data_IF_436891595671
#
_entry.id   IF_436891595671
#
_cell.length_a   1.000
_cell.length_b   1.000
_cell.length_c   1.000
_cell.angle_alpha   90.00
_cell.angle_beta   90.00
_cell.angle_gamma   90.00
#
_symmetry.space_group_name_H-M   'P 1'
#
loop_
_entity.id
_entity.type
_entity.pdbx_description
1 polymer ?
#
# COMPACT_ATOMS: atom_id res chain seq x y z
N UNK A 1 -29.20 -6.22 49.23
CA UNK A 1 -30.17 -4.79 48.94
C UNK A 1 -29.16 -3.63 48.91
N UNK A 2 -28.30 -3.31 48.01
CA UNK A 2 -28.87 -3.44 46.29
C UNK A 2 -27.10 -2.38 45.81
N UNK A 3 -26.24 -3.16 45.25
CA UNK A 3 -25.59 -3.16 44.15
C UNK A 3 -24.96 -1.50 43.49
N UNK A 4 -23.93 -1.70 43.48
CA UNK A 4 -23.28 -0.45 42.74
C UNK A 4 -23.61 -0.56 41.25
N UNK A 5 -23.58 0.55 41.21
CA UNK A 5 -24.13 1.45 39.70
C UNK A 5 -22.36 1.44 39.05
N UNK A 6 -22.00 0.87 38.23
CA UNK A 6 -21.05 1.22 37.51
C UNK A 6 -21.99 2.35 36.60
N UNK A 7 -21.18 4.13 36.15
CA UNK A 7 -21.82 4.39 35.03
C UNK A 7 -21.23 3.77 33.42
N UNK A 8 -21.55 3.63 33.01
CA UNK A 8 -21.83 3.81 31.53
C UNK A 8 -20.43 2.92 31.05
N UNK A 9 -21.04 2.19 30.20
CA UNK A 9 -20.29 1.28 29.12
C UNK A 9 -20.43 2.27 28.02
N UNK A 10 -19.26 3.40 27.57
CA UNK A 10 -19.20 3.66 26.58
C UNK A 10 -19.08 3.27 25.47
N UNK A 11 -20.02 4.13 24.31
CA UNK A 11 -20.68 4.22 23.30
C UNK A 11 -20.01 3.12 22.58
N UNK A 12 -19.64 1.72 22.09
CA UNK A 12 -19.19 0.99 21.22
C UNK A 12 -19.84 1.90 19.78
N UNK A 13 -18.60 2.73 19.34
CA UNK A 13 -19.15 3.48 18.29
C UNK A 13 -19.25 2.59 16.87
N UNK A 14 -20.36 2.52 16.19
CA UNK A 14 -20.65 1.46 15.43
C UNK A 14 -19.83 1.93 14.16
N UNK A 15 -18.60 0.96 14.08
CA UNK A 15 -17.41 1.01 13.12
C UNK A 15 -18.14 1.06 11.56
N UNK A 16 -17.99 2.36 11.15
CA UNK A 16 -18.83 2.40 9.43
C UNK A 16 -17.42 1.24 9.20
N UNK A 17 -17.84 0.35 8.47
CA UNK A 17 -16.79 -0.73 7.92
C UNK A 17 -16.11 0.46 6.62
N UNK A 18 -15.32 0.93 6.66
CA UNK A 18 -14.47 2.06 5.54
C UNK A 18 -14.07 0.82 4.68
N UNK A 19 -14.40 0.39 3.41
CA UNK A 19 -14.02 -0.29 2.05
C UNK A 19 -12.87 0.75 1.69
N UNK A 20 -11.25 -0.35 2.50
CA UNK A 20 -9.80 0.45 2.03
C UNK A 20 -9.99 -0.33 0.89
N UNK A 21 -8.79 -0.21 -0.28
CA UNK A 21 -8.00 -0.29 -1.52
C UNK A 21 -7.02 0.18 -1.83
N UNK A 22 -6.01 -0.93 -1.39
CA UNK A 22 -4.40 -0.94 -1.42
C UNK A 22 -4.08 -1.10 -2.36
N UNK A 23 -3.00 -0.41 -2.79
CA UNK A 23 -2.10 -0.99 -4.17
C UNK A 23 -1.03 -1.78 -3.39
N UNK A 24 -0.75 -2.61 -3.88
CA UNK A 24 0.97 -3.25 -3.94
C UNK A 24 1.42 -3.89 -4.82
N UNK A 25 2.90 -2.64 -4.91
CA UNK A 25 3.43 -3.21 -5.91
C UNK A 25 5.21 -3.67 -5.71
N UNK A 26 5.92 -3.96 -6.43
CA UNK A 26 6.99 -4.53 -5.96
C UNK A 26 6.97 -6.16 -7.25
N UNK A 27 8.39 -7.23 -6.55
CA UNK A 27 8.24 -8.14 -7.88
C UNK A 27 7.46 -9.29 -7.34
N UNK A 28 6.89 -9.76 -8.29
CA UNK A 28 5.88 -11.27 -7.81
C UNK A 28 6.03 -12.02 -7.02
N UNK A 29 7.92 -12.36 -6.68
CA UNK A 29 8.85 -13.21 -5.79
C UNK A 29 8.18 -12.47 -4.48
N UNK A 30 9.00 -11.37 -4.69
CA UNK A 30 8.77 -10.60 -2.79
C UNK A 30 7.08 -10.29 -2.35
N UNK A 31 6.03 -10.42 -3.62
CA UNK A 31 4.79 -10.04 -3.12
C UNK A 31 4.37 -11.46 -2.71
N UNK A 32 4.53 -12.09 -3.46
CA UNK A 32 3.69 -13.82 -2.90
C UNK A 32 4.44 -14.71 -2.71
N UNK A 33 5.29 -14.77 -2.08
CA UNK A 33 6.41 -15.71 -1.74
C UNK A 33 5.96 -15.58 -0.24
N UNK A 34 5.50 -16.92 0.86
CA UNK A 34 4.75 -16.44 2.31
C UNK A 34 6.37 -16.50 3.51
N UNK A 35 6.99 -17.14 2.47
CA UNK A 35 8.63 -16.49 3.33
C UNK A 35 9.07 -15.13 3.23
N UNK A 36 9.76 -15.26 2.14
CA UNK A 36 9.65 -13.48 1.79
C UNK A 36 8.82 -12.08 2.24
N UNK A 37 7.81 -12.31 1.84
CA UNK A 37 6.45 -11.08 2.49
C UNK A 37 6.10 -11.60 3.59
N UNK A 38 6.18 -12.57 4.24
CA UNK A 38 5.93 -13.09 5.65
C UNK A 38 4.22 -12.40 5.63
N UNK A 39 3.47 -12.84 4.12
CA UNK A 39 1.95 -12.93 3.85
C UNK A 39 1.50 -11.67 3.86
N UNK A 40 2.03 -10.87 3.98
CA UNK A 40 1.59 -9.42 3.57
C UNK A 40 0.34 -8.90 3.07
N UNK A 41 0.11 -9.80 2.07
CA UNK A 41 -1.44 -9.69 1.16
C UNK A 41 -2.43 -10.65 2.25
N UNK A 42 -1.89 -11.58 3.13
CA UNK A 42 -2.96 -12.59 3.82
C UNK A 42 -3.01 -11.06 5.04
N UNK A 43 -2.09 -10.62 5.75
CA UNK A 43 -2.28 -9.43 6.61
C UNK A 43 -3.26 -8.63 6.50
N UNK A 44 -2.71 -7.80 4.97
CA UNK A 44 -3.61 -6.43 4.52
C UNK A 44 -5.66 -6.76 4.45
N UNK A 45 -5.63 -8.42 3.99
CA UNK A 45 -6.56 -8.52 4.33
C UNK A 45 -7.53 -9.09 5.32
N UNK A 46 -6.67 -9.10 6.50
CA UNK A 46 -7.46 -9.53 7.84
C UNK A 46 -7.70 -7.91 7.97
N UNK A 47 -6.98 -7.50 7.77
CA UNK A 47 -7.60 -5.53 8.26
C UNK A 47 -8.27 -5.37 7.75
N UNK A 48 -9.20 -5.86 6.82
CA UNK A 48 -10.29 -5.52 6.33
C UNK A 48 -9.52 -4.38 4.60
N UNK A 49 -8.68 -4.68 4.03
CA UNK A 49 -8.15 -4.16 3.20
C UNK A 49 -8.34 -4.92 1.79
N UNK A 50 -9.05 -3.98 1.01
CA UNK A 50 -8.77 -4.87 -0.53
C UNK A 50 -7.49 -4.56 -1.30
N UNK A 51 -7.09 -5.47 -1.65
CA UNK A 51 -5.39 -5.77 -2.34
C UNK A 51 -5.68 -5.49 -3.93
N UNK A 52 -5.12 -4.72 -4.66
CA UNK A 52 -4.88 -4.91 -5.56
C UNK A 52 -3.27 -5.11 -6.24
N UNK A 53 -2.77 -5.48 -6.99
CA UNK A 53 -1.22 -5.94 -7.49
C UNK A 53 -1.26 -5.35 -9.27
N UNK A 54 0.15 -5.09 -9.64
CA UNK A 54 0.20 -5.07 -10.86
C UNK A 54 -0.32 -6.29 -11.88
N UNK A 55 -0.31 -6.78 -11.57
CA UNK A 55 -0.92 -8.27 -12.48
C UNK A 55 -2.41 -8.21 -12.31
N UNK A 56 -3.09 -7.45 -11.53
CA UNK A 56 -4.59 -6.93 -11.85
C UNK A 56 -5.12 -5.77 -12.26
N UNK A 57 -4.01 -5.21 -13.36
CA UNK A 57 -4.34 -3.95 -14.59
C UNK A 57 -3.99 -4.74 -15.76
N UNK A 58 -4.85 -4.53 -16.20
CA UNK A 58 -5.25 -4.69 -17.47
C UNK A 58 -3.83 -4.67 -18.62
N UNK A 59 -3.03 -5.51 -19.20
CA UNK A 59 -1.97 -5.28 -20.00
C UNK A 59 -2.12 -3.98 -20.87
N UNK A 60 -2.86 -3.74 -21.62
CA UNK A 60 -3.02 -2.91 -22.49
C UNK A 60 -2.88 -1.61 -21.58
N UNK A 61 -3.34 -1.22 -20.67
CA UNK A 61 -3.58 -0.35 -19.84
C UNK A 61 -2.15 0.41 -19.27
N UNK A 62 -1.30 -0.83 -19.39
CA UNK A 62 0.44 -0.58 -18.95
C UNK A 62 0.89 0.02 -20.02
N UNK A 63 0.86 -1.04 -20.96
CA UNK A 63 1.45 -0.58 -22.24
C UNK A 63 1.57 0.76 -22.96
N UNK A 64 -0.11 1.29 -22.93
CA UNK A 64 -0.52 3.17 -22.93
C UNK A 64 0.19 3.36 -21.90
N UNK A 65 1.01 3.18 -20.58
CA UNK A 65 1.56 4.07 -19.71
C UNK A 65 2.86 4.80 -20.37
N UNK A 66 2.93 5.72 -20.22
CA UNK A 66 4.48 6.56 -20.28
C UNK A 66 5.54 6.03 -18.50
N UNK A 67 6.08 6.56 -18.47
CA UNK A 67 7.52 6.09 -17.71
C UNK A 67 7.84 7.49 -16.84
N UNK A 68 6.39 8.60 -16.45
CA UNK A 68 6.52 9.32 -15.49
C UNK A 68 7.43 10.20 -16.35
N UNK A 69 7.37 10.62 -17.29
CA UNK A 69 8.42 11.56 -18.27
C UNK A 69 9.40 11.02 -18.18
N UNK A 70 10.47 9.84 -18.19
CA UNK A 70 11.28 9.36 -18.35
C UNK A 70 11.96 9.26 -19.68
N UNK A 71 13.15 9.74 -20.06
CA UNK A 71 13.40 9.62 -21.70
C UNK A 71 13.72 8.19 -21.95
N UNK A 72 13.56 6.87 -21.28
CA UNK A 72 13.86 5.96 -21.52
C UNK A 72 12.91 4.91 -20.67
N UNK A 73 13.02 3.79 -21.76
CA UNK A 73 11.95 2.55 -20.42
C UNK A 73 12.98 1.83 -19.62
N UNK A 74 12.67 1.62 -18.78
CA UNK A 74 13.45 0.97 -17.74
C UNK A 74 13.65 -0.88 -18.18
N UNK A 75 15.24 -0.96 -18.21
CA UNK A 75 15.64 -1.92 -18.76
C UNK A 75 15.02 -3.09 -18.36
N UNK A 76 15.06 -3.10 -16.80
CA UNK A 76 14.03 -4.26 -16.05
C UNK A 76 12.87 -4.14 -16.15
N UNK A 77 11.88 -5.55 -16.93
CA UNK A 77 10.50 -5.36 -17.26
C UNK A 77 9.64 -5.40 -16.34
N UNK A 78 10.44 -6.13 -14.68
CA UNK A 78 9.15 -5.98 -14.05
C UNK A 78 9.02 -4.60 -13.06
N UNK A 79 10.33 -3.87 -12.72
CA UNK A 79 10.44 -2.57 -12.91
C UNK A 79 9.82 -1.69 -13.54
N UNK A 80 9.64 -2.00 -14.89
CA UNK A 80 9.07 -1.40 -15.54
C UNK A 80 7.47 -1.59 -15.63
N UNK A 81 6.93 -2.56 -15.19
CA UNK A 81 5.17 -2.82 -15.12
C UNK A 81 5.42 -2.14 -13.99
N UNK A 82 5.85 -2.14 -12.44
CA UNK A 82 5.70 -1.76 -11.93
C UNK A 82 5.91 -0.36 -11.17
N UNK A 83 6.47 0.31 -12.06
CA UNK A 83 6.62 2.14 -12.50
C UNK A 83 5.37 2.03 -12.88
N UNK A 84 4.75 1.46 -13.75
CA UNK A 84 3.84 1.91 -14.67
C UNK A 84 2.23 1.44 -14.48
N UNK A 85 2.38 0.92 -13.18
CA UNK A 85 1.29 0.48 -12.46
C UNK A 85 0.98 1.78 -11.41
N UNK A 86 2.04 2.41 -11.01
CA UNK A 86 2.12 3.27 -10.38
C UNK A 86 1.59 4.35 -10.69
N UNK A 87 2.23 4.88 -11.65
CA UNK A 87 1.80 5.79 -12.49
C UNK A 87 0.51 6.02 -12.91
N UNK A 88 0.27 4.48 -13.15
CA UNK A 88 -1.62 5.26 -13.60
C UNK A 88 -2.45 5.26 -12.32
N UNK A 89 -1.63 4.37 -11.14
CA UNK A 89 -2.71 4.61 -9.93
C UNK A 89 -2.79 5.51 -8.87
N UNK A 90 -1.16 6.24 -9.11
CA UNK A 90 -1.63 7.75 -8.68
C UNK A 90 -2.69 8.19 -9.74
N UNK A 91 -2.15 8.81 -10.44
CA UNK A 91 -3.08 9.13 -12.05
C UNK A 91 -4.79 9.10 -11.27
N UNK A 92 -4.81 8.07 -11.73
CA UNK A 92 -6.59 7.54 -11.48
C UNK A 92 -6.93 8.27 -10.09
N UNK A 93 -6.48 7.13 -8.94
CA UNK A 93 -6.65 8.17 -7.80
C UNK A 93 -7.81 6.99 -7.03
N UNK A 94 -7.92 5.61 -7.69
CA UNK A 94 -8.99 4.74 -7.58
C UNK A 94 -8.08 3.88 -6.65
N UNK A 95 -7.39 4.04 -5.71
CA UNK A 95 -6.74 3.16 -4.21
C UNK A 95 -6.79 4.53 -3.08
N UNK A 96 -6.68 3.81 -2.12
CA UNK A 96 -7.06 5.04 -0.84
C UNK A 96 -5.17 4.67 -0.10
N UNK A 97 -4.24 4.39 -1.10
CA UNK A 97 -3.16 3.98 -0.56
C UNK A 97 -2.40 2.88 -1.64
N UNK A 98 -0.80 3.10 -1.22
CA UNK A 98 0.58 2.41 -2.13
C UNK A 98 1.34 2.07 -1.32
N UNK A 99 1.54 1.14 -1.95
CA UNK A 99 2.37 0.04 -0.69
C UNK A 99 3.75 -0.50 -1.89
N UNK A 100 4.94 0.13 -1.61
CA UNK A 100 5.55 -1.07 -2.46
C UNK A 100 6.86 -1.73 -1.52
N UNK A 101 6.88 -2.91 -1.98
CA UNK A 101 7.51 -4.57 -1.64
C UNK A 101 8.77 -4.08 -2.12
N UNK A 102 9.89 -4.22 -1.48
CA UNK A 102 11.38 -4.32 -2.11
C UNK A 102 12.08 -5.33 -1.20
N UNK A 103 13.27 -6.17 -1.73
CA UNK A 103 14.22 -6.57 -0.72
C UNK A 103 15.75 -5.22 -0.50
N UNK A 104 15.95 -5.55 0.89
CA UNK A 104 17.39 -4.96 1.04
C UNK A 104 18.47 -5.75 0.32
N UNK A 105 19.14 -4.59 -0.49
CA UNK A 105 20.05 -5.18 -1.17
C UNK A 105 19.65 -5.30 -2.57
N UNK A 106 18.34 -4.93 -2.93
CA UNK A 106 17.83 -4.66 -4.57
C UNK A 106 18.09 -3.31 -5.30
N UNK A 107 18.95 -3.72 -6.00
CA UNK A 107 20.11 -2.59 -7.00
C UNK A 107 18.47 -2.24 -8.30
N UNK A 108 17.72 -3.01 -8.68
CA UNK A 108 16.89 -2.09 -9.66
C UNK A 108 16.02 -1.59 -8.90
N UNK A 109 15.43 -2.59 -8.16
CA UNK A 109 14.01 -2.05 -6.72
C UNK A 109 14.81 -0.80 -6.18
N UNK A 110 15.89 -0.70 -5.65
CA UNK A 110 16.52 0.83 -5.35
C UNK A 110 16.25 2.29 -6.03
N UNK A 111 16.28 2.13 -7.24
CA UNK A 111 16.02 2.84 -8.54
C UNK A 111 14.53 3.06 -8.68
N UNK A 112 13.70 2.07 -8.73
CA UNK A 112 12.06 1.80 -9.09
C UNK A 112 11.16 2.70 -8.03
N UNK A 113 12.17 2.07 -6.37
CA UNK A 113 11.48 2.99 -5.09
C UNK A 113 11.85 4.71 -5.30
N UNK A 114 13.05 5.04 -6.37
CA UNK A 114 12.98 6.52 -5.75
C UNK A 114 12.44 7.16 -7.01
N UNK A 115 11.50 6.48 -8.16
CA UNK A 115 11.18 6.77 -9.29
C UNK A 115 9.51 7.14 -8.71
N UNK A 116 9.07 5.90 -7.81
CA UNK A 116 7.59 5.73 -7.45
C UNK A 116 7.88 6.92 -5.88
N UNK A 117 9.29 7.45 -5.25
CA UNK A 117 8.68 8.64 -4.30
C UNK A 117 8.40 9.09 -5.09
N UNK A 118 9.25 10.34 -5.99
CA UNK A 118 9.23 11.35 -7.15
C UNK A 118 7.95 11.39 -7.64
N UNK A 119 7.07 10.03 -7.59
CA UNK A 119 5.72 10.47 -8.46
C UNK A 119 4.40 10.46 -7.09
N UNK A 120 4.68 9.62 -5.75
CA UNK A 120 3.83 9.79 -5.23
C UNK A 120 4.15 11.52 -4.57
N UNK A 121 5.52 12.03 -4.35
CA UNK A 121 5.80 13.29 -3.95
C UNK A 121 4.47 14.67 -5.14
N UNK A 122 3.82 13.97 -6.54
CA UNK A 122 3.17 14.86 -7.18
C UNK A 122 2.11 14.34 -6.65
N UNK A 123 1.22 13.71 -6.33
CA UNK A 123 0.41 12.88 -5.57
C UNK A 123 0.14 13.08 -4.12
N UNK A 124 -0.11 14.43 -3.43
CA UNK A 124 -0.03 14.15 -2.11
C UNK A 124 -1.33 13.17 -1.38
N UNK A 125 -2.75 12.99 -2.58
CA UNK A 125 -3.72 12.65 -2.02
C UNK A 125 -3.68 11.28 -1.58
N UNK A 126 -2.78 10.70 -2.55
CA UNK A 126 -2.79 9.04 -2.16
C UNK A 126 -1.45 9.08 -1.31
N UNK A 127 -1.83 8.33 -0.04
CA UNK A 127 -0.75 7.56 1.04
C UNK A 127 0.30 7.01 0.19
N UNK A 128 1.15 6.89 0.32
CA UNK A 128 2.64 5.82 -0.43
C UNK A 128 3.27 5.81 0.85
N UNK A 129 3.68 4.09 0.89
CA UNK A 129 5.06 3.32 1.63
C UNK A 129 5.71 2.72 1.09
N UNK A 130 7.22 2.64 1.07
CA UNK A 130 7.44 1.53 1.26
C UNK A 130 8.37 0.51 2.08
N UNK A 131 7.98 -0.60 1.82
CA UNK A 131 8.69 -1.57 3.20
C UNK A 131 9.36 -2.53 2.86
N UNK A 132 10.62 -2.57 3.20
CA UNK A 132 11.66 -3.17 2.62
C UNK A 132 11.63 -4.68 3.76
N UNK A 133 12.02 -5.82 2.72
CA UNK A 133 12.24 -7.06 3.37
C UNK A 133 14.00 -7.16 3.83
N UNK A 134 14.22 -7.48 4.39
CA UNK A 134 14.88 -7.65 5.22
C UNK A 134 15.25 -8.94 6.11
N UNK A 135 16.26 -9.92 5.94
CA UNK A 135 16.86 -11.19 6.59
C UNK A 135 17.20 -10.46 8.16
N UNK A 136 17.46 -9.53 8.92
CA UNK A 136 17.02 -9.21 10.08
C UNK A 136 15.93 -8.48 10.21
N UNK A 137 14.78 -7.98 9.51
CA UNK A 137 13.91 -7.30 9.88
C UNK A 137 12.62 -8.25 10.31
N UNK A 138 12.51 -8.62 11.87
CA UNK A 138 11.65 -9.43 12.60
C UNK A 138 10.12 -9.38 11.72
N UNK A 139 9.32 -9.87 11.79
CA UNK A 139 8.11 -10.15 11.13
C UNK A 139 7.49 -9.10 11.91
N UNK A 140 7.43 -9.08 12.99
CA UNK A 140 7.02 -8.18 14.01
C UNK A 140 7.04 -6.32 13.21
N UNK A 141 7.98 -6.28 13.26
CA UNK A 141 8.01 -4.72 12.77
C UNK A 141 7.58 -4.36 11.52
N UNK A 142 7.58 -5.23 10.30
CA UNK A 142 6.69 -5.40 9.37
C UNK A 142 5.74 -4.97 10.04
N UNK A 143 5.07 -6.34 10.21
CA UNK A 143 3.51 -6.23 10.43
C UNK A 143 3.13 -4.34 11.81
N UNK A 144 3.48 -4.45 12.21
CA UNK A 144 3.55 -2.73 12.97
C UNK A 144 3.62 -2.10 12.04
N UNK A 145 4.48 -1.49 11.46
CA UNK A 145 4.44 -0.48 10.11
C UNK A 145 3.57 -0.49 8.99
N UNK A 146 3.03 -1.91 8.88
CA UNK A 146 1.45 -2.37 8.26
C UNK A 146 0.50 -1.73 8.78
N UNK A 147 0.42 -2.23 10.45
CA UNK A 147 -0.70 -1.49 10.75
C UNK A 147 -0.59 -0.21 10.85
N UNK A 148 0.04 0.65 11.25
CA UNK A 148 0.19 1.70 11.53
C UNK A 148 -0.30 2.80 10.11
N UNK A 149 0.05 1.92 8.71
CA UNK A 149 -0.26 2.63 7.67
C UNK A 149 -1.29 2.42 7.55
N UNK A 150 -2.16 1.36 7.43
CA UNK A 150 -3.65 1.00 7.17
C UNK A 150 -4.70 1.86 8.02
N UNK A 151 -3.84 2.38 9.47
CA UNK A 151 -4.65 2.95 10.37
C UNK A 151 -4.61 4.54 10.17
N UNK A 152 -3.70 5.08 9.54
CA UNK A 152 -2.93 6.75 9.24
C UNK A 152 -4.22 6.57 7.59
N UNK A 153 -4.57 5.17 7.38
CA UNK A 153 -5.30 5.79 5.82
C UNK A 153 -6.50 5.91 6.32
N UNK A 154 -6.98 4.80 6.75
CA UNK A 154 -8.14 4.44 7.60
C UNK A 154 -8.75 5.94 8.40
N UNK A 155 -8.06 6.74 9.12
CA UNK A 155 -8.66 7.80 9.73
C UNK A 155 -8.12 8.84 8.59
N UNK A 156 -7.58 9.00 7.77
CA UNK A 156 -7.95 9.85 6.95
C UNK A 156 -9.07 10.15 5.76
N UNK A 157 -9.37 8.73 5.78
CA UNK A 157 -10.86 8.59 5.10
C UNK A 157 -11.78 8.86 5.78
N UNK A 158 -11.87 8.85 7.34
CA UNK A 158 -13.15 8.98 8.11
C UNK A 158 -13.02 10.21 8.31
N UNK A 159 -11.89 11.92 8.56
CA UNK A 159 -11.84 12.77 8.80
C UNK A 159 -12.11 13.77 7.35
N UNK A 160 -12.28 12.75 6.09
CA UNK A 160 -12.67 13.60 5.10
C UNK A 160 -14.33 14.06 4.78
N UNK A 161 -15.10 13.06 5.59
CA UNK A 161 -17.02 13.50 5.40
C UNK A 161 -17.02 14.41 6.09
N UNK A 162 -16.44 14.59 7.39
CA UNK A 162 -16.89 16.17 7.88
C UNK A 162 -16.43 17.93 7.93
N UNK A 163 -15.33 17.69 6.34
CA UNK A 163 -15.11 18.97 5.65
C UNK A 163 -16.18 19.57 4.79
N UNK A 164 -17.98 18.71 4.84
CA UNK A 164 -19.06 18.96 4.16
C UNK A 164 -19.73 19.56 4.67
#
# INVERSE_FOLDING_TARGET
MELLETPGADKAGVQTKVNLKFAVLGYPYAIYDSFISVNIIKKLRQLGVMVMTAENIHPALLALQRNCDLPKRLFWTLSDVALKAAHLLFKQGRVDGILHLTAFGCGPDSLLNKLIEMEAKKHRNVPFMTLMIDEHTGEAGMATSLEAFVDMVRRRKEVIPCRK
#
